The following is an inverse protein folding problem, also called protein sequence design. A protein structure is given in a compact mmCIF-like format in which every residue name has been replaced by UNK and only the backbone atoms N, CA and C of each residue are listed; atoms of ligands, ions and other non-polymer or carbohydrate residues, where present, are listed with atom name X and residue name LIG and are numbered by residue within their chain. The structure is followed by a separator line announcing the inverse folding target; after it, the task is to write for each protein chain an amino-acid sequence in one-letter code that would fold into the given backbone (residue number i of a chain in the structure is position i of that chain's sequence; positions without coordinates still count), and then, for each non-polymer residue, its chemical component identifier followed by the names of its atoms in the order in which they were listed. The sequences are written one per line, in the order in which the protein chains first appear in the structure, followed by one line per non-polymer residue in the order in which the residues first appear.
data_IF_800727745643
#
_entry.id   IF_800727745643
#
_cell.length_a   1.000
_cell.length_b   1.000
_cell.length_c   1.000
_cell.angle_alpha   90.00
_cell.angle_beta   90.00
_cell.angle_gamma   90.00
#
_symmetry.space_group_name_H-M   'P 1'
#
loop_
_entity.id
_entity.type
_entity.pdbx_description
1 polymer ?
#
# COMPACT_ATOMS: atom_id res chain seq x y z
N UNK A 1 52.96 -22.37 -13.91
CA UNK A 1 53.82 -22.60 -14.56
C UNK A 1 53.86 -21.90 -16.13
N UNK A 2 55.18 -20.63 -15.32
CA UNK A 2 55.95 -19.54 -16.65
C UNK A 2 57.04 -19.90 -16.40
N UNK A 3 58.13 -19.92 -16.79
CA UNK A 3 59.55 -19.74 -16.82
C UNK A 3 60.24 -18.27 -17.41
N UNK A 4 61.71 -18.62 -16.90
CA UNK A 4 62.75 -17.81 -17.75
C UNK A 4 62.85 -16.23 -17.78
N UNK A 5 63.94 -15.86 -17.29
CA UNK A 5 65.35 -16.13 -17.25
C UNK A 5 65.70 -14.66 -18.47
N UNK A 6 66.71 -13.64 -18.91
CA UNK A 6 67.33 -13.32 -17.37
C UNK A 6 67.99 -11.78 -17.81
N UNK A 7 68.66 -11.16 -17.31
CA UNK A 7 69.97 -10.50 -17.99
C UNK A 7 70.09 -9.00 -17.67
N UNK A 8 71.28 -8.51 -17.24
CA UNK A 8 72.39 -7.61 -16.75
C UNK A 8 71.72 -6.64 -16.89
N UNK A 9 72.49 -5.64 -15.54
CA UNK A 9 73.77 -5.19 -15.67
C UNK A 9 74.22 -3.85 -16.22
N UNK A 10 73.66 -2.80 -16.42
CA UNK A 10 74.03 -1.11 -16.50
C UNK A 10 73.56 -0.22 -15.44
N UNK A 11 74.93 -0.43 -14.22
CA UNK A 11 75.64 0.59 -14.22
C UNK A 11 75.13 2.12 -14.85
N UNK A 12 74.91 3.13 -14.27
CA UNK A 12 75.61 4.55 -14.34
C UNK A 12 74.29 5.20 -15.08
N UNK A 13 74.40 6.41 -13.76
CA UNK A 13 73.63 7.29 -14.26
C UNK A 13 72.12 7.55 -14.43
N UNK A 14 71.46 7.22 -13.38
CA UNK A 14 70.77 8.82 -12.50
C UNK A 14 70.55 8.75 -11.32
N UNK A 15 71.56 9.10 -10.97
CA UNK A 15 71.43 10.18 -9.63
C UNK A 15 71.14 11.11 -9.50
N UNK A 16 70.06 11.11 -10.06
CA UNK A 16 69.30 12.70 -9.61
C UNK A 16 69.08 12.16 -8.28
N UNK A 17 69.61 13.25 -7.90
CA UNK A 17 69.62 13.39 -5.94
C UNK A 17 68.47 13.94 -5.94
N UNK A 18 67.36 13.60 -5.53
CA UNK A 18 66.33 13.89 -5.02
C UNK A 18 67.07 13.95 -3.91
N UNK A 19 67.53 15.49 -3.60
CA UNK A 19 67.99 16.08 -2.59
C UNK A 19 66.67 15.87 -1.14
N UNK A 20 66.51 15.78 -0.24
CA UNK A 20 65.31 15.52 0.45
C UNK A 20 65.69 17.50 0.59
N UNK A 21 63.79 17.80 0.13
CA UNK A 21 63.94 19.21 0.19
C UNK A 21 63.33 19.27 1.40
N UNK A 22 64.35 20.11 2.26
CA UNK A 22 64.38 19.78 3.34
C UNK A 22 62.93 20.51 3.54
N UNK A 23 61.85 19.54 4.49
CA UNK A 23 60.51 20.47 4.05
C UNK A 23 60.79 20.80 5.82
N UNK A 24 60.31 22.33 4.66
CA UNK A 24 60.55 23.98 6.15
C UNK A 24 59.70 23.03 7.02
N UNK A 25 60.80 23.88 8.41
CA UNK A 25 59.98 22.94 9.67
C UNK A 25 59.01 24.03 10.10
N UNK A 26 58.21 23.20 9.51
CA UNK A 26 56.32 23.67 9.62
C UNK A 26 55.52 24.12 10.96
N UNK A 27 56.01 25.09 11.85
CA UNK A 27 55.64 24.88 12.61
C UNK A 27 54.04 24.74 13.36
N UNK A 28 53.20 24.77 11.82
CA UNK A 28 51.94 24.37 11.51
C UNK A 28 51.04 25.11 13.11
N UNK A 29 51.50 26.43 13.55
CA UNK A 29 50.62 27.64 14.17
C UNK A 29 49.48 27.96 13.30
N UNK A 30 49.76 28.08 11.71
CA UNK A 30 48.67 28.84 10.89
C UNK A 30 47.61 27.84 10.75
N UNK A 31 46.37 27.63 10.72
CA UNK A 31 45.65 26.46 10.44
C UNK A 31 44.31 26.94 10.11
N UNK A 32 43.48 25.94 9.30
CA UNK A 32 41.95 25.81 8.97
C UNK A 32 41.70 24.68 8.94
N UNK A 33 40.28 24.77 9.29
CA UNK A 33 39.45 23.73 8.82
C UNK A 33 38.64 23.77 7.36
N UNK A 34 38.60 22.55 6.51
CA UNK A 34 38.00 22.18 5.35
C UNK A 34 37.12 21.42 5.58
N UNK A 35 35.92 21.35 5.25
CA UNK A 35 35.13 20.25 5.06
C UNK A 35 35.75 19.43 3.84
N UNK A 36 35.44 18.32 3.92
CA UNK A 36 35.76 16.84 2.47
C UNK A 36 34.31 16.76 2.20
N UNK A 37 33.52 16.22 3.40
CA UNK A 37 32.10 16.00 3.22
C UNK A 37 31.31 16.43 4.34
N UNK A 38 30.00 17.28 3.59
CA UNK A 38 28.87 17.42 4.34
C UNK A 38 28.02 16.86 5.24
N UNK A 39 27.44 16.99 5.98
CA UNK A 39 26.84 16.19 6.94
C UNK A 39 25.55 16.28 6.79
N UNK A 40 24.97 14.91 6.43
CA UNK A 40 23.18 14.69 6.10
C UNK A 40 22.87 14.41 7.06
N UNK A 41 21.76 14.25 7.00
CA UNK A 41 20.61 13.07 8.14
C UNK A 41 20.59 11.66 7.94
N UNK A 42 21.11 10.95 7.47
CA UNK A 42 21.55 9.75 6.86
C UNK A 42 23.04 9.64 6.91
N UNK A 43 23.86 10.14 6.56
CA UNK A 43 25.66 10.04 6.87
C UNK A 43 26.19 11.42 7.31
N UNK A 44 27.07 10.96 8.08
CA UNK A 44 28.05 11.80 9.13
C UNK A 44 29.11 12.36 8.06
N UNK A 45 29.48 13.89 8.52
CA UNK A 45 30.39 14.51 7.66
C UNK A 45 31.17 14.16 8.33
N UNK A 46 33.10 15.10 7.08
CA UNK A 46 33.69 15.13 7.50
C UNK A 46 34.62 16.01 7.14
N UNK A 47 35.43 16.53 8.42
CA UNK A 47 36.23 17.82 7.94
C UNK A 47 38.17 17.36 8.53
N UNK A 48 38.47 18.13 8.00
CA UNK A 48 40.32 18.13 8.04
C UNK A 48 40.69 19.55 8.36
N UNK A 49 41.72 19.71 9.37
CA UNK A 49 42.50 20.85 9.89
C UNK A 49 43.62 20.62 8.73
N UNK A 50 44.20 21.70 8.53
CA UNK A 50 45.05 21.57 7.13
C UNK A 50 46.13 23.12 7.70
N UNK A 51 46.90 22.75 7.49
CA UNK A 51 48.49 23.70 7.57
C UNK A 51 48.50 24.55 6.25
N UNK A 52 48.14 26.26 6.97
CA UNK A 52 47.69 27.28 5.77
C UNK A 52 48.79 27.23 4.71
N UNK A 53 50.34 26.90 5.65
CA UNK A 53 51.85 27.08 4.97
C UNK A 53 52.26 26.16 4.32
N UNK A 54 51.60 25.03 3.98
CA UNK A 54 52.36 23.91 4.15
C UNK A 54 51.50 22.65 3.32
N UNK A 55 49.80 22.76 3.40
CA UNK A 55 49.15 21.79 2.99
C UNK A 55 48.93 20.82 4.27
N UNK A 56 49.26 20.30 4.87
CA UNK A 56 49.89 19.39 5.94
C UNK A 56 48.38 19.09 6.73
N UNK A 57 47.93 17.45 6.52
CA UNK A 57 46.44 17.12 6.97
C UNK A 57 46.98 16.87 8.80
N UNK A 58 46.50 17.40 9.64
CA UNK A 58 47.31 17.72 11.06
C UNK A 58 46.34 16.99 11.71
N UNK A 59 44.76 17.13 11.33
CA UNK A 59 43.57 15.90 12.27
C UNK A 59 42.29 16.03 11.03
N UNK A 60 41.86 15.18 11.17
CA UNK A 60 40.70 14.51 10.60
C UNK A 60 39.32 14.60 12.02
N UNK A 61 38.09 15.01 11.58
CA UNK A 61 36.86 14.94 12.68
C UNK A 61 36.04 14.51 11.86
N UNK A 62 35.02 13.83 12.44
CA UNK A 62 33.53 13.35 11.97
C UNK A 62 32.95 14.51 12.32
N UNK A 63 31.87 14.88 11.60
CA UNK A 63 30.60 15.90 11.63
C UNK A 63 29.32 14.85 11.98
N UNK A 64 28.91 15.41 12.95
CA UNK A 64 27.59 14.74 13.63
C UNK A 64 25.99 15.02 12.48
N UNK A 65 25.87 13.90 12.51
CA UNK A 65 25.02 13.82 11.28
C UNK A 65 23.58 15.01 11.78
N UNK A 66 23.18 15.55 10.50
CA UNK A 66 21.77 16.10 10.75
C UNK A 66 20.42 15.51 11.78
N UNK A 67 19.73 16.22 11.97
CA UNK A 67 18.45 16.06 12.32
C UNK A 67 17.75 15.65 10.83
N UNK A 68 16.59 14.73 11.20
CA UNK A 68 15.52 14.69 10.42
C UNK A 68 14.93 15.81 10.36
N UNK A 69 14.29 16.00 9.17
CA UNK A 69 13.10 17.05 8.92
C UNK A 69 11.90 16.43 8.99
N UNK A 70 11.36 16.07 9.91
CA UNK A 70 10.06 15.14 9.49
C UNK A 70 9.04 15.79 9.31
N UNK A 71 8.40 15.26 8.15
CA UNK A 71 6.63 16.19 7.83
C UNK A 71 5.41 14.76 7.87
N UNK A 72 4.40 15.31 8.79
CA UNK A 72 3.35 14.44 9.00
C UNK A 72 2.22 13.40 7.78
N UNK A 73 2.03 12.51 7.91
CA UNK A 73 1.04 12.03 6.84
C UNK A 73 0.06 11.71 7.75
N UNK A 74 -1.27 10.83 7.30
CA UNK A 74 -2.73 10.70 7.63
C UNK A 74 -2.87 9.69 6.64
N UNK A 75 -3.16 8.47 6.88
CA UNK A 75 -3.91 7.62 5.58
C UNK A 75 -5.06 7.38 6.97
N UNK A 76 -6.15 7.73 6.24
CA UNK A 76 -7.80 7.91 7.16
C UNK A 76 -7.83 5.93 7.26
N UNK A 77 -8.53 6.32 8.40
CA UNK A 77 -9.35 4.36 8.73
C UNK A 77 -10.63 4.17 7.99
N UNK A 78 -10.56 2.99 7.59
CA UNK A 78 -11.97 2.47 6.78
C UNK A 78 -12.35 1.68 7.55
N UNK A 79 -13.69 0.98 7.00
CA UNK A 79 -14.41 0.17 7.78
C UNK A 79 -13.48 -1.18 8.46
N UNK A 80 -12.81 -1.93 6.91
CA UNK A 80 -11.93 -3.05 7.68
C UNK A 80 -10.38 -2.93 8.00
N UNK A 81 -10.20 -1.39 7.45
CA UNK A 81 -8.64 -1.24 7.63
C UNK A 81 -8.63 -0.43 8.60
N UNK A 82 -7.53 -0.43 9.52
CA UNK A 82 -6.86 0.57 10.23
C UNK A 82 -5.97 1.92 9.24
N UNK A 83 -6.65 2.79 10.03
CA UNK A 83 -5.40 3.72 9.33
C UNK A 83 -4.04 4.00 9.89
N UNK A 84 -3.23 5.09 9.40
CA UNK A 84 -1.86 5.38 9.71
C UNK A 84 -1.55 6.71 10.03
N UNK A 85 -1.09 6.95 11.52
CA UNK A 85 -0.64 8.36 11.12
C UNK A 85 1.16 8.01 11.32
N UNK A 86 1.45 8.98 10.42
CA UNK A 86 3.43 8.33 10.56
C UNK A 86 4.15 9.58 10.04
N UNK A 87 5.28 10.07 10.40
CA UNK A 87 6.42 10.90 9.71
C UNK A 87 7.11 10.80 8.52
N UNK A 88 7.44 11.15 8.20
CA UNK A 88 8.65 10.65 6.69
C UNK A 88 9.75 12.18 6.64
N UNK A 89 10.75 11.86 6.39
CA UNK A 89 11.85 13.09 6.53
C UNK A 89 11.70 13.72 5.47
N UNK A 90 11.14 14.63 5.53
CA UNK A 90 11.58 15.63 3.31
C UNK A 90 13.02 15.07 2.89
N UNK A 91 14.00 15.00 3.07
CA UNK A 91 15.49 14.67 2.95
C UNK A 91 15.91 13.35 2.61
N UNK A 92 15.22 12.25 2.80
CA UNK A 92 15.57 10.80 3.19
C UNK A 92 14.40 9.93 3.46
N UNK A 93 14.52 8.99 3.06
CA UNK A 93 13.80 7.85 3.31
C UNK A 93 13.17 7.50 4.85
N UNK A 94 13.56 7.95 5.77
CA UNK A 94 13.13 7.48 6.91
C UNK A 94 11.89 8.44 7.39
N UNK A 95 11.30 6.72 8.04
CA UNK A 95 9.71 7.18 8.24
C UNK A 95 9.44 6.64 9.54
N UNK A 96 9.26 7.10 10.70
CA UNK A 96 8.44 6.49 11.81
C UNK A 96 6.59 6.57 11.74
N UNK A 97 5.88 5.26 12.22
CA UNK A 97 4.44 5.65 12.52
C UNK A 97 4.63 5.87 13.93
N UNK A 98 3.49 6.52 14.32
CA UNK A 98 3.22 7.74 15.32
C UNK A 98 2.14 6.81 16.18
N UNK A 99 1.26 6.23 15.14
CA UNK A 99 -0.06 5.60 15.95
C UNK A 99 -0.96 4.64 14.69
N UNK A 100 -1.82 3.60 14.87
CA UNK A 100 -2.61 3.14 14.12
C UNK A 100 -3.73 3.63 14.57
N UNK A 101 -4.59 4.03 13.39
CA UNK A 101 -5.93 4.55 13.97
C UNK A 101 -6.82 3.05 13.44
N UNK A 102 -7.73 2.77 14.35
CA UNK A 102 -8.61 1.44 14.69
C UNK A 102 -9.40 1.88 13.37
N UNK A 103 -9.50 0.63 12.35
CA UNK A 103 -10.64 0.38 11.87
C UNK A 103 -12.09 1.07 12.35
N UNK A 104 -13.05 2.04 11.51
CA UNK A 104 -14.47 2.59 11.98
C UNK A 104 -15.22 1.17 12.32
N UNK A 105 -15.14 -0.01 11.78
CA UNK A 105 -16.27 -1.00 11.85
C UNK A 105 -17.38 -0.28 10.59
N UNK A 106 -17.86 -1.16 10.52
CA UNK A 106 -19.49 -1.09 9.79
C UNK A 106 -20.46 -0.26 10.67
N UNK A 107 -21.38 0.39 9.89
CA UNK A 107 -22.25 1.27 10.62
C UNK A 107 -23.25 0.24 9.55
N UNK A 108 -24.24 -0.32 10.28
CA UNK A 108 -25.52 -1.04 9.26
C UNK A 108 -26.69 -0.61 9.61
N UNK A 109 -26.96 0.18 8.39
CA UNK A 109 -28.69 0.72 8.74
C UNK A 109 -29.05 -0.79 8.15
N UNK A 110 -30.51 -1.23 9.22
CA UNK A 110 -31.31 -2.38 8.43
C UNK A 110 -32.58 -2.10 7.75
N UNK A 111 -32.96 -2.77 6.77
CA UNK A 111 -34.54 -3.05 6.39
C UNK A 111 -34.92 -4.67 5.93
N UNK A 112 -36.26 -4.71 6.68
CA UNK A 112 -36.79 -5.52 6.96
C UNK A 112 -37.58 -5.66 5.56
N UNK A 113 -37.75 -6.82 5.11
CA UNK A 113 -39.02 -7.09 3.65
C UNK A 113 -39.32 -8.73 4.08
N UNK A 114 -40.95 -8.56 4.33
CA UNK A 114 -41.92 -9.93 4.58
C UNK A 114 -41.58 -10.61 3.38
N UNK A 115 -42.16 -11.88 4.08
CA UNK A 115 -42.56 -12.66 3.20
C UNK A 115 -42.99 -12.73 1.97
N UNK A 116 -42.75 -13.29 0.47
CA UNK A 116 -43.44 -13.08 -0.73
C UNK A 116 -44.23 -14.16 -1.33
N UNK A 117 -44.75 -14.60 -1.99
CA UNK A 117 -45.08 -15.61 -3.09
C UNK A 117 -43.67 -16.53 -3.57
N UNK A 118 -42.65 -15.93 -3.60
CA UNK A 118 -41.06 -16.23 -4.10
C UNK A 118 -39.98 -16.47 -3.96
N UNK A 119 -40.59 -15.80 -2.24
CA UNK A 119 -38.90 -15.26 -1.70
C UNK A 119 -39.44 -15.32 -0.22
N UNK A 120 -38.66 -16.38 0.85
CA UNK A 120 -38.97 -15.83 1.91
C UNK A 120 -38.90 -14.56 2.59
N UNK A 121 -39.15 -14.35 3.77
CA UNK A 121 -38.71 -13.04 4.90
C UNK A 121 -37.30 -12.86 4.77
N UNK A 122 -36.83 -11.34 4.36
CA UNK A 122 -35.30 -11.08 4.78
C UNK A 122 -35.17 -10.20 4.95
N UNK A 123 -33.93 -9.91 6.20
CA UNK A 123 -33.38 -8.66 6.31
C UNK A 123 -32.30 -8.27 5.92
N UNK A 124 -32.12 -7.13 5.61
CA UNK A 124 -31.18 -6.57 4.65
C UNK A 124 -30.24 -5.64 5.41
N UNK A 125 -28.71 -6.12 6.12
CA UNK A 125 -27.94 -4.83 6.17
C UNK A 125 -27.48 -4.43 5.77
N UNK A 126 -26.93 -2.87 5.72
CA UNK A 126 -26.48 -2.20 4.49
C UNK A 126 -25.74 -1.37 5.20
N UNK A 127 -24.09 -0.79 5.22
CA UNK A 127 -23.52 -0.55 5.81
C UNK A 127 -23.23 1.17 4.70
N UNK A 128 -23.61 2.14 5.90
CA UNK A 128 -24.05 3.48 5.03
C UNK A 128 -22.24 3.93 5.01
N UNK A 129 -21.43 3.53 5.41
CA UNK A 129 -19.99 4.04 5.58
C UNK A 129 -19.58 3.81 3.65
N UNK A 130 -19.62 2.02 3.89
CA UNK A 130 -19.03 1.71 2.63
C UNK A 130 -19.81 1.05 1.38
N UNK A 131 -21.11 1.06 1.48
CA UNK A 131 -21.89 -0.19 1.00
C UNK A 131 -22.44 -1.59 1.14
N UNK A 132 -21.41 -2.14 1.93
CA UNK A 132 -21.43 -3.35 2.16
C UNK A 132 -22.58 -3.83 2.78
N UNK A 133 -23.15 -4.67 2.18
CA UNK A 133 -24.81 -5.68 2.10
C UNK A 133 -24.61 -7.31 3.04
N UNK A 134 -25.06 -7.18 4.36
CA UNK A 134 -25.48 -8.75 4.23
C UNK A 134 -26.79 -9.07 4.47
N UNK A 135 -27.12 -9.69 3.77
CA UNK A 135 -28.63 -10.58 3.63
C UNK A 135 -28.87 -12.02 4.50
N UNK A 136 -29.26 -11.69 5.42
CA UNK A 136 -30.54 -12.95 6.18
C UNK A 136 -31.81 -13.37 5.92
N UNK A 137 -32.05 -14.38 5.78
CA UNK A 137 -33.50 -14.71 5.13
C UNK A 137 -34.12 -15.69 6.45
N UNK A 138 -35.64 -15.58 6.61
CA UNK A 138 -35.83 -16.64 7.69
C UNK A 138 -37.46 -17.43 6.84
N UNK A 139 -37.59 -18.42 7.02
CA UNK A 139 -38.47 -19.13 6.74
C UNK A 139 -38.41 -19.46 5.11
N UNK A 140 -39.98 -19.96 4.30
CA UNK A 140 -39.97 -20.23 3.21
C UNK A 140 -40.75 -19.11 2.38
N UNK A 141 -40.88 -19.27 1.60
CA UNK A 141 -42.09 -18.25 0.44
C UNK A 141 -43.33 -18.43 1.39
N UNK A 142 -44.25 -17.59 0.88
CA UNK A 142 -45.91 -17.79 1.64
C UNK A 142 -46.35 -18.84 0.82
N UNK A 143 -45.57 -19.10 -0.81
CA UNK A 143 -46.35 -19.23 -2.01
C UNK A 143 -47.61 -18.90 -2.78
N UNK A 144 -47.84 -19.31 -3.32
CA UNK A 144 -49.04 -18.61 -4.64
C UNK A 144 -50.19 -19.38 -4.00
N UNK A 145 -51.35 -18.30 -3.34
CA UNK A 145 -52.71 -18.72 -3.24
C UNK A 145 -53.42 -18.44 -4.71
N UNK A 146 -54.09 -19.57 -5.46
CA UNK A 146 -54.27 -19.63 -6.73
C UNK A 146 -55.62 -19.43 -6.26
N UNK A 147 -56.48 -18.46 -7.60
CA UNK A 147 -57.75 -18.20 -7.59
C UNK A 147 -58.60 -19.48 -8.58
N UNK A 148 -60.08 -19.40 -9.20
CA UNK A 148 -60.24 -20.22 -9.49
C UNK A 148 -59.89 -20.24 -11.19
N UNK A 149 -59.83 -21.38 -11.96
CA UNK A 149 -59.75 -21.79 -13.12
C UNK A 149 -60.83 -20.61 -14.24
N UNK A 150 -60.16 -19.88 -15.04
CA UNK A 150 -60.83 -19.11 -16.19
C UNK A 150 -60.46 -19.95 -17.30
N UNK A 151 -61.81 -20.26 -18.38
CA UNK A 151 -61.47 -20.67 -19.49
C UNK A 151 -60.76 -19.50 -19.91
N UNK A 152 -60.23 -19.82 -21.12
CA UNK A 152 -59.33 -19.41 -22.25
C UNK A 152 -59.71 -19.50 -23.82
N UNK A 153 -59.96 -20.35 -24.12
CA UNK A 153 -60.02 -20.89 -25.15
C UNK A 153 -60.26 -22.61 -24.99
N UNK A 154 -61.36 -23.45 -26.08
CA UNK A 154 -61.77 -24.69 -26.57
C UNK A 154 -61.13 -24.93 -27.96
N UNK A 155 -60.59 -25.82 -28.40
CA UNK A 155 -60.38 -25.86 -29.86
C UNK A 155 -60.55 -28.00 -29.73
N UNK A 156 -59.90 -28.27 -31.22
CA UNK A 156 -60.15 -30.02 -31.56
C UNK A 156 -59.26 -30.72 -30.59
N UNK A 157 -57.77 -30.25 -30.75
CA UNK A 157 -56.96 -31.00 -29.51
C UNK A 157 -57.18 -30.52 -28.00
N UNK A 158 -57.84 -29.63 -27.55
CA UNK A 158 -58.07 -29.77 -26.14
C UNK A 158 -58.48 -28.32 -25.44
N UNK A 159 -58.53 -27.79 -24.33
CA UNK A 159 -58.97 -26.85 -23.47
C UNK A 159 -57.57 -25.75 -23.06
N UNK A 160 -57.54 -24.55 -23.27
CA UNK A 160 -56.66 -23.92 -22.04
C UNK A 160 -57.50 -23.20 -20.91
N UNK A 161 -57.03 -23.10 -20.20
CA UNK A 161 -57.30 -22.27 -19.00
C UNK A 161 -56.54 -21.47 -18.54
N UNK A 162 -56.91 -20.32 -17.75
CA UNK A 162 -55.63 -19.66 -17.03
C UNK A 162 -56.14 -19.50 -15.20
N UNK A 163 -55.18 -19.44 -14.62
CA UNK A 163 -55.85 -18.75 -12.90
C UNK A 163 -54.92 -17.85 -12.50
N UNK A 164 -55.28 -16.87 -11.87
CA UNK A 164 -54.61 -15.66 -11.24
C UNK A 164 -54.46 -16.01 -9.64
N UNK A 165 -53.11 -15.56 -9.17
CA UNK A 165 -52.46 -15.47 -7.61
C UNK A 165 -53.27 -14.30 -7.00
N UNK A 166 -54.49 -14.69 -6.09
CA UNK A 166 -55.18 -13.70 -5.06
C UNK A 166 -53.71 -12.75 -4.19
N UNK A 167 -52.52 -12.83 -3.99
CA UNK A 167 -51.65 -12.52 -3.33
C UNK A 167 -50.69 -11.44 -4.42
N UNK A 168 -50.40 -12.33 -5.39
CA UNK A 168 -49.32 -11.37 -6.33
C UNK A 168 -49.78 -10.56 -7.64
N UNK A 169 -51.09 -11.15 -8.29
CA UNK A 169 -51.50 -11.21 -9.29
C UNK A 169 -51.05 -12.09 -10.74
N UNK A 170 -49.79 -12.73 -10.35
CA UNK A 170 -49.23 -13.74 -11.35
C UNK A 170 -50.36 -14.93 -11.81
N UNK A 171 -50.29 -15.07 -13.54
CA UNK A 171 -51.16 -15.69 -13.97
C UNK A 171 -50.55 -16.97 -14.31
N UNK A 172 -51.05 -17.92 -13.83
CA UNK A 172 -50.72 -19.99 -14.71
C UNK A 172 -51.79 -19.89 -15.23
N UNK A 173 -50.72 -20.91 -16.29
CA UNK A 173 -51.85 -21.20 -17.64
C UNK A 173 -51.77 -23.10 -17.70
N UNK A 174 -52.71 -23.33 -17.94
CA UNK A 174 -53.04 -24.83 -18.45
C UNK A 174 -53.83 -25.58 -19.82
N UNK A 175 -52.89 -26.54 -20.56
CA UNK A 175 -53.49 -26.63 -21.66
C UNK A 175 -53.76 -28.31 -21.01
N UNK A 176 -54.95 -28.47 -21.48
CA UNK A 176 -55.36 -30.28 -21.45
C UNK A 176 -55.87 -30.61 -22.61
N UNK A 177 -54.73 -31.88 -23.22
CA UNK A 177 -55.13 -32.52 -24.18
C UNK A 177 -56.50 -33.37 -23.89
N UNK A 178 -57.35 -33.65 -25.27
CA UNK A 178 -58.10 -34.74 -25.16
C UNK A 178 -57.41 -36.04 -24.94
N UNK A 179 -58.17 -37.04 -24.65
CA UNK A 179 -57.43 -38.35 -24.88
C UNK A 179 -58.39 -39.68 -25.94
N UNK A 180 -58.04 -39.40 -27.03
CA UNK A 180 -58.68 -40.43 -27.77
C UNK A 180 -58.51 -41.72 -27.95
#
# INVERSE_FOLDING_TARGET
MKKILILTLCFLMCFITLTPTAFAKCSHKNTKWETLQEATCTKAGKRVKLCTKCGKSLKTERIKKKNHTLKRYIKKATCTSNGLNWERCSRCKYTRVLNKIPAKGHAFGVTHYGASCTAPEMTIKTCERCGKKETTTKGKPIGHKWGKWQLVSVNASGVRNYRTCVRCGLKQYKNSRYKF
#
